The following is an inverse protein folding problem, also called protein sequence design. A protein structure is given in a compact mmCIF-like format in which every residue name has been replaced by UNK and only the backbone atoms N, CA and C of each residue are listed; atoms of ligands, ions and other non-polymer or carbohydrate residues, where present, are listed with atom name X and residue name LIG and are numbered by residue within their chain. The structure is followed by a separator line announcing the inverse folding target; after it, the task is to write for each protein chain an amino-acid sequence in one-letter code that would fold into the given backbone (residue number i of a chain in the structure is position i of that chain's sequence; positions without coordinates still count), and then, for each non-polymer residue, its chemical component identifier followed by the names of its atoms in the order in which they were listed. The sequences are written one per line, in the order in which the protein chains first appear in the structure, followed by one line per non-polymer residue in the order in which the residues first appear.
data_IF_354312999093
#
_entry.id   IF_354312999093
#
_cell.length_a   1.000
_cell.length_b   1.000
_cell.length_c   1.000
_cell.angle_alpha   90.00
_cell.angle_beta   90.00
_cell.angle_gamma   90.00
#
_symmetry.space_group_name_H-M   'P 1'
#
loop_
_entity.id
_entity.type
_entity.pdbx_description
1 polymer ?
#
# COMPACT_ATOMS: atom_id res chain seq x y z
N UNK A 1 20.06 2.07 15.86
CA UNK A 1 20.38 2.60 14.91
C UNK A 1 20.50 1.74 13.69
N UNK A 2 21.67 1.10 13.81
CA UNK A 2 21.75 0.16 12.28
C UNK A 2 20.40 -1.01 12.23
N UNK A 3 19.57 -1.39 12.80
CA UNK A 3 18.45 -1.66 12.06
C UNK A 3 17.45 -1.36 11.54
N UNK A 4 16.87 0.19 12.35
CA UNK A 4 16.50 1.18 11.42
C UNK A 4 17.01 1.66 10.10
N UNK A 5 18.18 2.00 10.27
CA UNK A 5 19.06 1.62 8.94
C UNK A 5 18.58 0.37 7.99
N UNK A 6 19.37 -0.31 8.18
CA UNK A 6 18.87 -1.61 7.40
C UNK A 6 17.67 -1.77 7.26
N UNK A 7 16.21 -1.56 8.13
CA UNK A 7 14.70 -1.81 7.50
C UNK A 7 14.95 -1.02 6.96
N UNK A 8 15.11 0.73 6.90
CA UNK A 8 14.58 1.69 5.45
C UNK A 8 15.22 1.14 4.37
N UNK A 9 16.57 1.11 4.31
CA UNK A 9 17.09 0.14 3.29
C UNK A 9 16.33 -0.64 2.33
N UNK A 10 15.71 -1.75 2.96
CA UNK A 10 15.47 -3.21 2.84
C UNK A 10 13.70 -2.67 2.28
N UNK A 11 13.25 -1.81 3.07
CA UNK A 11 12.32 -1.20 2.44
C UNK A 11 12.25 -0.66 1.35
N UNK A 12 13.16 0.53 0.71
CA UNK A 12 13.01 0.81 -0.42
C UNK A 12 13.71 -0.09 -1.34
N UNK A 13 15.01 -1.02 -1.44
CA UNK A 13 14.84 -1.90 -2.36
C UNK A 13 13.70 -2.87 -2.52
N UNK A 14 12.74 -3.59 -1.33
CA UNK A 14 11.89 -4.21 -1.47
C UNK A 14 10.13 -3.60 -2.15
N UNK A 15 10.19 -2.18 -1.93
CA UNK A 15 9.37 -1.56 -2.72
C UNK A 15 9.92 -1.05 -4.62
N UNK A 16 11.30 -1.23 -4.47
CA UNK A 16 11.32 -0.64 -5.84
C UNK A 16 11.44 -2.63 -6.53
N UNK A 17 11.92 -3.30 -6.43
CA UNK A 17 11.57 -5.04 -6.86
C UNK A 17 10.20 -5.26 -6.91
N UNK A 18 9.57 -4.62 -5.90
CA UNK A 18 8.21 -4.56 -5.76
C UNK A 18 7.09 -4.27 -7.58
N UNK A 19 7.47 -3.00 -7.21
CA UNK A 19 7.22 -1.80 -8.25
C UNK A 19 7.85 -2.86 -9.83
N UNK A 20 8.95 -2.77 -10.06
CA UNK A 20 9.45 -3.51 -11.41
C UNK A 20 8.76 -4.97 -11.25
N UNK A 21 8.36 -6.06 -10.65
CA UNK A 21 7.78 -6.64 -11.04
C UNK A 21 6.35 -6.73 -11.13
N UNK A 22 5.58 -5.25 -10.73
CA UNK A 22 4.17 -4.82 -11.06
C UNK A 22 4.44 -4.12 -12.50
N UNK A 23 5.23 -4.29 -12.76
CA UNK A 23 5.69 -3.17 -14.29
C UNK A 23 5.46 -3.85 -15.15
N UNK A 24 6.48 -5.35 -14.42
CA UNK A 24 6.89 -6.53 -15.56
C UNK A 24 5.75 -7.34 -15.94
N UNK A 25 4.63 -7.70 -14.56
CA UNK A 25 3.25 -8.42 -14.79
C UNK A 25 2.18 -7.92 -14.59
N UNK A 26 2.03 -6.55 -15.39
CA UNK A 26 0.92 -5.52 -15.40
C UNK A 26 -0.54 -6.34 -15.86
N UNK A 27 -0.56 -6.98 -16.92
CA UNK A 27 -0.97 -7.75 -17.72
C UNK A 27 -1.55 -8.60 -16.78
N UNK A 28 -0.59 -9.67 -16.78
CA UNK A 28 -1.21 -11.04 -16.17
C UNK A 28 -1.79 -10.36 -14.68
N UNK A 29 -1.36 -9.63 -13.62
CA UNK A 29 -2.20 -9.31 -12.62
C UNK A 29 -3.26 -9.14 -12.75
N UNK A 30 -3.48 -8.26 -13.95
CA UNK A 30 -4.83 -7.44 -13.98
C UNK A 30 -5.76 -8.69 -14.47
N UNK A 31 -5.40 -9.22 -15.21
CA UNK A 31 -6.54 -10.41 -15.84
C UNK A 31 -6.53 -11.59 -14.38
N UNK A 32 -6.03 -11.20 -13.84
CA UNK A 32 -5.97 -12.83 -12.22
C UNK A 32 -6.67 -11.68 -11.51
N UNK A 33 -6.53 -10.48 -11.45
CA UNK A 33 -7.79 -9.57 -10.05
C UNK A 33 -9.10 -9.48 -10.87
N UNK A 34 -9.48 -10.02 -12.03
CA UNK A 34 -10.98 -9.52 -12.58
C UNK A 34 -10.77 -8.44 -13.63
N UNK A 35 -10.14 -7.84 -14.02
CA UNK A 35 -10.24 -6.66 -14.76
C UNK A 35 -10.88 -7.41 -16.24
N UNK A 36 -12.04 -6.77 -16.56
CA UNK A 36 -12.95 -7.12 -17.81
C UNK A 36 -12.29 -6.10 -18.85
N UNK A 37 -12.82 -7.28 -20.48
CA UNK A 37 -12.33 -6.33 -21.39
C UNK A 37 -13.06 -4.91 -21.20
N UNK A 38 -14.25 -4.32 -20.85
CA UNK A 38 -14.60 -3.06 -20.38
C UNK A 38 -13.65 -2.11 -20.14
N UNK A 39 -13.22 -2.62 -18.39
CA UNK A 39 -12.62 -2.08 -17.98
C UNK A 39 -10.84 -1.75 -18.03
N UNK A 40 -10.22 -3.21 -18.68
CA UNK A 40 -8.77 -3.14 -18.81
C UNK A 40 -8.41 -2.04 -18.78
N UNK A 41 -8.77 -0.94 -19.62
CA UNK A 41 -7.70 0.13 -20.51
C UNK A 41 -7.79 1.05 -18.84
N UNK A 42 -8.41 1.42 -18.30
CA UNK A 42 -8.71 2.65 -16.70
C UNK A 42 -8.13 1.60 -15.61
N UNK A 43 -8.38 0.73 -15.81
CA UNK A 43 -7.25 -0.42 -14.86
C UNK A 43 -6.19 -0.38 -15.25
N UNK A 44 -5.39 -0.50 -16.35
CA UNK A 44 -3.78 -0.51 -16.53
C UNK A 44 -3.50 0.89 -16.10
N UNK A 45 -4.29 1.61 -17.01
CA UNK A 45 -3.67 2.96 -16.33
C UNK A 45 -3.77 3.42 -15.00
N UNK A 46 -4.74 3.23 -14.09
CA UNK A 46 -4.64 3.94 -12.86
C UNK A 46 -3.43 2.93 -11.74
N UNK A 47 -3.17 1.24 -12.37
CA UNK A 47 -2.27 0.27 -12.23
C UNK A 47 -0.58 0.88 -12.49
N UNK A 48 -0.72 1.40 -13.38
CA UNK A 48 1.03 2.13 -13.91
C UNK A 48 1.38 3.15 -13.62
N UNK A 49 -0.01 4.15 -12.34
CA UNK A 49 0.80 5.24 -11.83
C UNK A 49 0.96 5.40 -9.96
N UNK A 50 0.15 3.62 -10.20
CA UNK A 50 -0.17 3.38 -8.44
C UNK A 50 1.65 2.36 -8.52
N UNK A 51 2.06 1.94 -9.64
CA UNK A 51 3.08 1.21 -9.36
C UNK A 51 4.76 1.99 -9.11
N UNK A 52 4.32 3.27 -9.69
CA UNK A 52 4.98 4.51 -9.60
C UNK A 52 5.29 5.01 -7.77
N UNK A 53 4.21 4.44 -7.69
CA UNK A 53 3.78 5.16 -6.08
C UNK A 53 4.74 3.56 -5.25
N UNK A 54 4.41 2.94 -5.61
CA UNK A 54 4.67 1.66 -4.52
C UNK A 54 5.91 1.77 -3.95
N UNK A 55 6.95 1.92 -4.24
CA UNK A 55 8.39 2.32 -3.33
C UNK A 55 8.23 3.33 -2.37
N UNK A 56 7.26 4.44 -2.87
CA UNK A 56 7.23 5.70 -1.81
C UNK A 56 6.36 4.96 -0.21
N UNK A 57 5.41 4.40 -0.83
CA UNK A 57 4.61 3.64 0.08
C UNK A 57 5.26 2.55 0.50
N UNK A 58 5.93 1.54 0.36
CA UNK A 58 6.31 0.22 1.41
C UNK A 58 6.94 1.20 2.20
N UNK A 59 7.94 2.50 1.24
CA UNK A 59 8.96 2.79 2.30
C UNK A 59 8.28 3.71 3.52
N UNK A 60 6.78 4.21 3.31
CA UNK A 60 5.85 4.77 4.58
C UNK A 60 5.44 4.18 5.45
N UNK A 61 5.32 2.59 4.81
CA UNK A 61 4.44 1.49 5.75
C UNK A 61 5.40 1.13 6.71
N UNK A 62 7.11 0.82 6.40
CA UNK A 62 8.08 0.52 7.14
C UNK A 62 8.61 1.48 7.89
N UNK A 63 8.44 2.96 7.61
CA UNK A 63 8.75 4.06 8.55
C UNK A 63 7.74 4.39 9.91
N UNK A 64 6.35 4.25 9.47
CA UNK A 64 5.21 4.09 10.87
C UNK A 64 5.73 3.23 11.97
N UNK A 65 5.52 1.72 12.30
CA UNK A 65 6.38 1.38 12.89
C UNK A 65 7.44 2.05 13.69
N UNK A 66 8.40 1.84 12.98
CA UNK A 66 9.72 3.17 13.51
C UNK A 66 9.69 4.22 14.44
N UNK A 67 8.75 4.64 13.80
CA UNK A 67 7.92 6.17 14.70
C UNK A 67 7.68 5.86 16.37
N UNK A 68 6.90 4.72 16.15
CA UNK A 68 5.90 4.20 16.86
C UNK A 68 6.95 3.52 18.03
N UNK A 69 7.98 2.99 17.54
CA UNK A 69 8.81 2.76 18.45
C UNK A 69 9.89 3.46 19.17
N UNK A 70 10.35 4.40 18.43
CA UNK A 70 10.71 5.40 18.74
C UNK A 70 10.02 6.54 19.95
N UNK A 71 8.73 6.31 20.25
CA UNK A 71 7.65 6.86 21.40
C UNK A 71 7.04 7.95 20.97
N UNK A 72 7.15 8.17 19.83
CA UNK A 72 6.10 8.90 19.15
C UNK A 72 5.26 8.85 18.45
N UNK A 73 4.13 8.07 19.01
CA UNK A 73 2.72 7.10 18.11
C UNK A 73 1.95 8.33 17.82
N UNK A 74 1.66 9.29 18.23
CA UNK A 74 1.12 10.68 18.38
C UNK A 74 1.46 11.01 16.67
N UNK A 75 2.65 11.25 16.68
CA UNK A 75 3.79 11.43 15.36
C UNK A 75 3.30 10.84 14.27
N UNK A 76 3.51 9.60 14.32
CA UNK A 76 3.51 8.24 13.41
C UNK A 76 1.69 8.00 12.47
N UNK A 77 0.66 8.82 13.55
CA UNK A 77 -0.86 9.05 13.54
C UNK A 77 -1.09 10.22 13.01
N UNK A 78 -0.30 11.20 13.06
CA UNK A 78 -0.48 12.77 12.45
C UNK A 78 -0.24 12.50 10.61
N UNK A 79 1.15 11.67 10.60
CA UNK A 79 1.72 11.56 9.21
C UNK A 79 0.54 10.57 8.52
N UNK A 80 0.09 9.75 8.73
CA UNK A 80 -0.45 8.95 8.32
C UNK A 80 -2.16 9.79 8.03
N UNK A 81 -2.67 10.21 9.17
CA UNK A 81 -4.35 10.97 8.85
C UNK A 81 -3.83 12.78 7.58
N UNK A 82 -1.97 13.09 8.14
CA UNK A 82 -2.11 13.87 6.91
C UNK A 82 -1.87 13.56 5.34
N UNK A 83 -1.58 12.38 5.12
CA UNK A 83 -1.62 11.28 3.84
C UNK A 83 -3.00 11.55 3.62
N UNK A 84 -3.96 10.80 4.68
CA UNK A 84 -4.98 10.18 4.24
C UNK A 84 -6.31 11.94 3.83
N UNK A 85 -6.07 12.97 4.79
CA UNK A 85 -6.15 14.02 4.70
C UNK A 85 -6.28 15.04 3.03
N UNK A 86 -4.81 14.58 2.62
CA UNK A 86 -4.80 15.14 1.56
C UNK A 86 -5.40 14.24 0.56
N UNK A 87 -4.94 13.16 0.20
CA UNK A 87 -6.23 11.74 -0.45
C UNK A 87 -7.31 12.39 -0.83
N UNK A 88 -7.89 12.70 0.59
CA UNK A 88 -9.25 12.81 0.86
C UNK A 88 -9.68 14.46 -0.30
N UNK A 89 -8.69 15.15 -0.28
CA UNK A 89 -8.88 16.48 -0.43
C UNK A 89 -8.25 16.75 -2.08
N UNK A 90 -7.51 15.67 -2.86
CA UNK A 90 -6.79 16.29 -3.67
C UNK A 90 -7.86 14.95 -4.59
N UNK A 91 -8.38 13.75 -4.35
CA UNK A 91 -9.25 13.39 -5.24
C UNK A 91 -10.68 13.72 -5.83
N UNK A 92 -11.77 14.51 -5.24
CA UNK A 92 -11.85 14.99 -5.63
C UNK A 92 -11.76 16.77 -6.94
N UNK A 93 -11.03 17.15 -6.63
CA UNK A 93 -10.13 17.90 -7.03
C UNK A 93 -9.54 17.36 -8.75
N UNK A 94 -8.87 16.44 -8.58
CA UNK A 94 -8.15 15.51 -9.67
C UNK A 94 -9.29 15.22 -10.45
N UNK A 95 -10.40 14.57 -10.02
CA UNK A 95 -11.51 14.01 -10.66
C UNK A 95 -12.46 14.89 -11.29
N UNK A 96 -13.13 16.00 -10.54
CA UNK A 96 -13.70 16.87 -11.17
C UNK A 96 -13.34 18.14 -11.96
N UNK A 97 -12.18 18.55 -11.25
CA UNK A 97 -11.97 20.25 -11.42
C UNK A 97 -11.00 20.40 -12.42
N UNK A 98 -9.87 19.27 -12.47
CA UNK A 98 -8.90 19.02 -13.34
C UNK A 98 -9.28 17.84 -14.52
N UNK A 99 -10.53 17.23 -14.23
CA UNK A 99 -11.13 15.95 -15.12
C UNK A 99 -10.02 14.99 -15.68
N UNK A 100 -8.91 14.68 -14.83
CA UNK A 100 -7.91 13.43 -14.60
C UNK A 100 -8.79 11.99 -14.96
N UNK A 101 -10.06 12.01 -14.37
CA UNK A 101 -10.66 10.77 -14.25
C UNK A 101 -10.15 9.77 -13.50
N UNK A 102 -9.67 8.83 -13.99
CA UNK A 102 -9.08 7.33 -12.96
C UNK A 102 -7.47 7.95 -13.18
N UNK A 103 -6.96 8.41 -13.18
CA UNK A 103 -5.17 8.78 -13.56
C UNK A 103 -5.71 10.03 -12.33
N UNK A 104 -6.46 10.63 -12.28
CA UNK A 104 -6.61 11.78 -11.12
C UNK A 104 -6.40 11.13 -9.74
N UNK A 105 -7.53 10.22 -9.58
CA UNK A 105 -7.12 9.39 -8.54
C UNK A 105 -6.04 8.42 -7.69
N UNK A 106 -5.99 8.26 -9.14
CA UNK A 106 -4.25 7.68 -8.57
C UNK A 106 -3.53 8.42 -8.54
N UNK A 107 -2.87 9.07 -9.05
CA UNK A 107 -1.79 10.71 -8.70
C UNK A 107 -2.36 11.26 -7.27
N UNK A 108 -3.44 11.39 -7.31
CA UNK A 108 -3.90 11.57 -5.64
C UNK A 108 -3.88 10.70 -4.43
N UNK A 109 -3.92 9.44 -4.72
CA UNK A 109 -3.36 8.49 -3.75
C UNK A 109 -1.89 8.19 -3.82
N UNK A 110 -1.47 8.64 -4.94
CA UNK A 110 0.51 8.89 -4.92
C UNK A 110 0.67 10.30 -4.04
N UNK A 111 0.32 11.26 -4.20
CA UNK A 111 0.60 12.29 -3.20
C UNK A 111 0.45 12.04 -1.80
N UNK A 112 -1.16 11.82 -1.51
CA UNK A 112 -1.09 10.98 -0.21
C UNK A 112 -0.06 10.20 0.40
N UNK A 113 0.19 9.53 -0.43
CA UNK A 113 1.74 8.28 0.25
C UNK A 113 3.10 9.63 0.61
N UNK A 114 3.53 9.80 -0.36
CA UNK A 114 4.37 10.97 -0.47
C UNK A 114 4.62 12.40 0.65
N UNK A 115 2.97 12.51 1.13
CA UNK A 115 2.88 13.41 1.86
C UNK A 115 3.70 12.61 3.58
N UNK A 116 2.65 11.32 3.78
CA UNK A 116 3.30 10.36 4.85
C UNK A 116 4.83 10.12 4.51
N UNK A 117 5.41 9.80 3.82
CA UNK A 117 6.74 9.65 3.29
C UNK A 117 7.85 10.74 3.61
N UNK A 118 7.30 11.70 3.44
CA UNK A 118 7.73 13.10 3.55
C UNK A 118 7.85 13.54 5.23
N UNK A 119 6.83 13.61 5.94
CA UNK A 119 6.86 13.87 7.21
C UNK A 119 7.60 12.53 8.16
N UNK A 120 7.38 10.84 7.02
CA UNK A 120 8.19 10.06 8.02
C UNK A 120 10.03 10.41 8.00
N UNK A 121 10.47 11.07 6.75
CA UNK A 121 11.80 11.37 6.35
C UNK A 121 12.03 12.37 7.47
N UNK A 122 11.61 13.44 7.58
CA UNK A 122 11.28 14.60 8.35
C UNK A 122 11.73 14.36 9.58
N UNK A 123 10.54 13.32 10.18
CA UNK A 123 10.98 12.50 12.21
C UNK A 123 12.54 12.47 11.93
N UNK A 124 13.00 11.06 11.26
CA UNK A 124 13.91 10.42 10.90
C UNK A 124 15.25 11.89 11.08
N UNK A 125 15.36 12.76 10.54
CA UNK A 125 16.34 13.77 10.85
C UNK A 125 16.14 15.15 11.89
N UNK A 126 15.15 14.83 12.28
CA UNK A 126 14.40 15.20 13.46
C UNK A 126 14.61 14.95 15.33
N UNK A 127 14.63 13.46 15.15
CA UNK A 127 14.60 12.41 15.62
C UNK A 127 15.55 12.98 16.77
N UNK A 128 16.29 12.77 18.27
CA UNK A 128 17.03 12.90 19.08
C UNK A 128 17.42 11.53 19.40
N UNK A 129 16.62 10.59 19.08
CA UNK A 129 16.83 8.92 19.78
C UNK A 129 18.12 8.35 18.89
N UNK A 130 17.09 8.45 17.16
CA UNK A 130 17.92 7.75 16.26
C UNK A 130 18.76 8.92 15.76
N UNK A 131 19.99 8.74 16.16
CA UNK A 131 21.04 9.21 15.19
C UNK A 131 21.66 8.43 14.22
N UNK A 132 21.23 8.68 13.13
CA UNK A 132 21.11 7.24 12.10
C UNK A 132 22.55 8.22 11.30
N UNK A 133 23.61 7.10 11.19
CA UNK A 133 24.96 7.70 10.55
C UNK A 133 25.02 6.60 9.05
N UNK A 134 24.97 7.53 7.65
CA UNK A 134 25.60 6.74 6.88
C UNK A 134 25.79 5.40 6.47
N UNK A 135 26.42 4.87 7.72
CA UNK A 135 27.15 3.46 7.90
C UNK A 135 25.85 2.47 8.24
N UNK A 136 25.27 3.02 8.91
CA UNK A 136 23.20 2.21 9.57
C UNK A 136 22.68 2.00 8.41
N UNK A 137 22.67 2.15 7.07
CA UNK A 137 22.30 1.84 5.77
C UNK A 137 23.07 0.46 5.21
N UNK A 138 23.88 0.09 5.77
CA UNK A 138 24.77 -0.82 5.12
C UNK A 138 23.73 -1.84 5.70
N UNK A 139 22.97 -2.87 4.61
CA UNK A 139 22.46 -3.85 4.35
C UNK A 139 23.92 -4.99 5.22
N UNK A 140 23.26 -5.68 6.37
CA UNK A 140 24.04 -6.64 6.93
C UNK A 140 23.43 -7.98 6.92
N UNK A 141 23.90 -9.01 6.65
CA UNK A 141 23.24 -9.91 6.63
C UNK A 141 22.98 -10.92 8.10
N UNK A 142 23.53 -10.79 9.06
CA UNK A 142 23.77 -11.17 10.44
C UNK A 142 22.06 -10.61 11.01
N UNK A 143 21.99 -9.36 10.65
CA UNK A 143 20.98 -8.33 11.11
C UNK A 143 19.30 -9.34 10.35
N UNK A 144 19.56 -8.58 8.93
CA UNK A 144 18.54 -9.60 7.85
C UNK A 144 18.40 -11.31 8.52
N UNK A 145 19.24 -11.69 8.56
CA UNK A 145 18.45 -13.45 9.59
C UNK A 145 18.34 -13.24 10.74
N UNK A 146 18.26 -12.17 11.63
CA UNK A 146 17.66 -12.55 12.59
C UNK A 146 16.04 -11.67 12.49
N UNK A 147 15.61 -10.74 11.23
CA UNK A 147 14.13 -10.11 11.01
C UNK A 147 13.59 -10.94 10.31
N UNK A 148 14.32 -11.81 9.20
CA UNK A 148 13.46 -12.93 8.19
C UNK A 148 12.72 -13.38 8.45
N UNK A 149 12.93 -14.55 9.64
CA UNK A 149 11.99 -15.35 10.29
C UNK A 149 10.66 -14.86 10.32
N UNK A 150 10.86 -13.58 11.71
CA UNK A 150 9.60 -12.70 11.81
C UNK A 150 8.94 -11.98 11.02
N UNK A 151 9.60 -11.55 9.99
CA UNK A 151 8.92 -10.90 8.64
C UNK A 151 8.01 -12.34 8.15
N UNK A 152 8.68 -13.37 7.71
CA UNK A 152 8.10 -14.57 7.37
C UNK A 152 6.41 -14.66 7.99
N UNK A 153 6.42 -14.96 9.15
CA UNK A 153 4.83 -15.28 9.64
C UNK A 153 4.40 -14.23 9.19
N UNK A 154 4.58 -12.81 8.92
CA UNK A 154 3.76 -12.00 8.70
C UNK A 154 3.09 -11.99 7.44
N UNK A 155 4.51 -12.24 6.59
CA UNK A 155 4.13 -12.71 5.08
C UNK A 155 3.32 -13.84 4.83
N UNK A 156 2.80 -14.64 5.22
CA UNK A 156 2.42 -15.82 4.95
C UNK A 156 1.13 -15.64 5.39
N UNK A 157 0.80 -15.08 6.72
CA UNK A 157 -0.36 -14.60 7.12
C UNK A 157 -1.13 -13.54 5.63
N UNK A 158 -0.75 -12.48 5.12
CA UNK A 158 -1.03 -11.34 4.02
C UNK A 158 -1.17 -12.27 2.88
N UNK A 159 0.13 -13.18 2.63
CA UNK A 159 -0.53 -13.84 1.21
C UNK A 159 -2.04 -14.87 1.65
N UNK A 160 -2.28 -15.58 2.92
CA UNK A 160 -2.94 -16.50 3.56
C UNK A 160 -4.62 -15.40 2.82
N UNK A 161 -4.23 -14.27 3.19
CA UNK A 161 -5.97 -12.98 2.99
C UNK A 161 -5.87 -12.69 1.79
N UNK A 162 -4.22 -12.19 0.74
CA UNK A 162 -5.01 -12.08 -0.49
C UNK A 162 -5.77 -12.90 -1.30
N UNK A 163 -5.30 -14.67 -1.31
CA UNK A 163 -5.63 -15.74 -1.69
C UNK A 163 -7.07 -15.83 -1.41
N UNK A 164 -7.31 -15.89 -0.37
CA UNK A 164 -8.92 -15.82 0.26
C UNK A 164 -9.51 -14.72 -0.48
N UNK A 165 -9.31 -13.57 -0.44
CA UNK A 165 -10.05 -12.40 -1.55
C UNK A 165 -10.11 -13.07 -2.91
N UNK A 166 -8.68 -13.12 -3.78
CA UNK A 166 -8.73 -13.56 -4.95
C UNK A 166 -9.71 -15.06 -4.86
N UNK A 167 -9.99 -15.95 -4.22
CA UNK A 167 -10.80 -16.88 -4.48
C UNK A 167 -12.07 -16.62 -4.17
N UNK A 168 -12.50 -15.87 -3.35
CA UNK A 168 -13.83 -15.50 -2.94
C UNK A 168 -14.34 -14.32 -4.38
N UNK A 169 -13.54 -13.40 -5.06
CA UNK A 169 -13.70 -12.93 -5.73
C UNK A 169 -14.00 -13.33 -6.97
N UNK A 170 -13.38 -14.84 -7.17
CA UNK A 170 -12.98 -15.76 -8.72
C UNK A 170 -14.67 -16.16 -8.52
N UNK A 171 -15.07 -16.77 -7.19
CA UNK A 171 -16.24 -17.38 -6.88
C UNK A 171 -17.15 -16.42 -6.93
N UNK A 172 -17.62 -15.22 -6.29
CA UNK A 172 -18.56 -14.29 -6.50
C UNK A 172 -19.01 -14.19 -8.56
N UNK A 173 -17.39 -14.13 -9.01
CA UNK A 173 -17.87 -14.12 -10.51
C UNK A 173 -18.79 -14.97 -11.18
N UNK A 174 -17.91 -16.27 -10.76
CA UNK A 174 -18.20 -17.40 -11.61
C UNK A 174 -20.13 -18.13 -11.06
N UNK A 175 -19.92 -17.67 -10.03
CA UNK A 175 -21.81 -17.95 -9.00
C UNK A 175 -22.48 -16.83 -9.27
N UNK A 176 -22.10 -15.23 -9.56
CA UNK A 176 -22.61 -14.14 -9.68
C UNK A 176 -23.30 -14.25 -10.89
N UNK A 177 -22.79 -14.88 -11.87
CA UNK A 177 -22.96 -14.87 -13.33
C UNK A 177 -24.00 -15.32 -13.32
N UNK A 178 -24.41 -16.66 -12.80
CA UNK A 178 -25.71 -17.42 -12.87
C UNK A 178 -26.72 -17.33 -11.90
N UNK A 179 -26.45 -15.54 -11.02
CA UNK A 179 -27.57 -15.63 -10.16
C UNK A 179 -28.78 -14.02 -10.71
N UNK A 180 -29.75 -14.22 -9.88
CA UNK A 180 -30.57 -12.89 -10.71
C UNK A 180 -30.11 -11.56 -10.52
N UNK A 181 -28.83 -11.56 -9.22
CA UNK A 181 -28.42 -9.89 -9.72
C UNK A 181 -26.70 -9.90 -10.89
N UNK A 182 -26.31 -10.95 -11.57
CA UNK A 182 -25.57 -10.83 -11.82
C UNK A 182 -23.83 -10.44 -11.05
N UNK A 183 -22.97 -10.85 -11.53
CA UNK A 183 -21.86 -10.92 -11.34
C UNK A 183 -20.97 -9.22 -10.47
N UNK A 184 -21.90 -8.22 -10.94
CA UNK A 184 -20.80 -7.31 -10.55
C UNK A 184 -21.89 -6.78 -8.99
N UNK A 185 -23.03 -6.66 -8.39
CA UNK A 185 -23.80 -6.48 -7.85
C UNK A 185 -22.81 -7.25 -6.45
N UNK A 186 -22.98 -8.64 -6.33
CA UNK A 186 -22.17 -9.38 -5.47
C UNK A 186 -20.70 -8.62 -4.50
N UNK A 187 -20.26 -8.43 -5.96
CA UNK A 187 -18.33 -7.97 -5.57
C UNK A 187 -18.95 -6.43 -5.24
N UNK A 188 -19.71 -5.75 -5.65
CA UNK A 188 -19.88 -4.43 -5.02
C UNK A 188 -20.09 -4.40 -3.73
N UNK A 189 -20.97 -5.67 -3.26
CA UNK A 189 -21.82 -5.79 -1.42
C UNK A 189 -20.15 -6.27 -0.96
N UNK A 190 -19.58 -7.07 -1.19
CA UNK A 190 -18.62 -7.59 -0.41
C UNK A 190 -17.30 -6.26 -0.41
N UNK A 191 -17.00 -5.84 -1.62
CA UNK A 191 -16.42 -4.32 -1.09
C UNK A 191 -16.48 -3.76 -0.18
N UNK A 192 -17.77 -3.41 -0.04
CA UNK A 192 -18.52 -2.35 1.12
C UNK A 192 -18.42 -2.98 2.21
N UNK A 193 -19.06 -4.48 2.34
CA UNK A 193 -18.96 -5.09 3.76
C UNK A 193 -17.03 -5.33 4.12
N UNK A 194 -16.04 -5.48 3.46
CA UNK A 194 -14.84 -5.20 3.75
C UNK A 194 -14.82 -4.08 4.67
N UNK A 195 -15.21 -3.06 4.05
CA UNK A 195 -15.12 -1.92 4.27
C UNK A 195 -15.26 -1.43 5.83
N UNK A 196 -16.54 -1.68 5.63
CA UNK A 196 -17.09 -1.80 7.20
C UNK A 196 -16.29 -2.79 7.89
N UNK A 197 -16.09 -3.57 7.97
CA UNK A 197 -15.49 -4.61 8.75
C UNK A 197 -13.63 -4.91 9.34
N UNK A 198 -13.12 -3.80 8.03
CA UNK A 198 -12.42 -3.03 8.47
C UNK A 198 -12.20 -1.62 9.44
N UNK A 199 -12.96 -1.14 9.00
CA UNK A 199 -13.45 0.19 10.29
C UNK A 199 -13.82 -0.13 11.20
N UNK A 200 -14.37 -1.06 11.81
CA UNK A 200 -14.44 -1.65 13.04
C UNK A 200 -13.75 -2.67 14.20
N UNK A 201 -12.25 -3.23 12.95
CA UNK A 201 -11.72 -3.94 13.29
C UNK A 201 -10.24 -2.41 13.84
N UNK A 202 -10.24 -1.28 13.31
CA UNK A 202 -9.41 -0.15 13.45
C UNK A 202 -9.89 0.67 14.89
N UNK A 203 -10.98 0.32 14.99
CA UNK A 203 -11.44 0.83 16.49
C UNK A 203 -11.14 -0.08 17.85
N UNK A 204 -11.02 -1.89 17.60
CA UNK A 204 -10.24 -2.17 18.44
C UNK A 204 -9.23 -2.15 18.99
#
# INVERSE_FOLDING_TARGET
NRAVGSAVTLSVLAGIAVAALYAAFQTPLLTLFGATAANFSYAKEYFTYITLGIPIYVFGQAINPIIRSDGSPQFAMLSMLAGAIANCILDPIAIFVLHWGVMGAAAATVAGQVITAAMGIWYLFHTKALRLKADDFKLRGRILGAYLPLGLCSFLAQISLVIAMAATNNMLVQYGASSKYGADIPLTVLGIVMKVFQIIISIT
#
